data_IF_100703165769
#
_entry.id   IF_100703165769
#
_cell.length_a   1.000
_cell.length_b   1.000
_cell.length_c   1.000
_cell.angle_alpha   90.00
_cell.angle_beta   90.00
_cell.angle_gamma   90.00
#
_symmetry.space_group_name_H-M   'P 1'
#
loop_
_entity.id
_entity.type
_entity.pdbx_description
1 polymer ?
#
# COMPACT_ATOMS: atom_id res chain seq x y z
N UNK A 1 21.63 -17.15 -31.25
CA UNK A 1 20.33 -17.51 -30.17
C UNK A 1 20.52 -16.58 -28.87
N UNK A 2 19.91 -15.99 -28.75
CA UNK A 2 19.89 -15.11 -27.49
C UNK A 2 19.67 -16.02 -26.03
N UNK A 3 20.18 -15.76 -24.95
CA UNK A 3 20.34 -16.15 -23.83
C UNK A 3 18.73 -15.18 -23.35
N UNK A 4 17.67 -16.07 -23.39
CA UNK A 4 16.98 -14.94 -22.34
C UNK A 4 16.95 -15.41 -20.56
N UNK A 5 17.63 -14.15 -20.06
CA UNK A 5 18.20 -13.76 -19.28
C UNK A 5 16.76 -14.42 -18.26
N UNK A 6 16.50 -15.47 -17.80
CA UNK A 6 15.49 -15.86 -16.85
C UNK A 6 15.03 -14.62 -15.56
N UNK A 7 14.61 -13.44 -15.88
CA UNK A 7 14.44 -12.52 -15.15
C UNK A 7 13.58 -13.19 -13.41
N UNK A 8 14.26 -13.26 -12.71
CA UNK A 8 13.90 -14.21 -11.19
C UNK A 8 12.79 -12.57 -10.57
N UNK A 9 11.76 -13.43 -11.06
CA UNK A 9 10.07 -12.78 -10.33
C UNK A 9 10.58 -12.54 -8.87
N UNK A 10 10.30 -11.78 -8.17
CA UNK A 10 10.07 -11.15 -7.05
C UNK A 10 8.68 -10.86 -7.09
N UNK A 11 7.80 -11.57 -7.10
CA UNK A 11 6.47 -11.52 -7.07
C UNK A 11 5.80 -11.33 -5.73
N UNK A 12 5.52 -10.53 -5.31
CA UNK A 12 4.93 -10.32 -4.20
C UNK A 12 3.41 -10.77 -4.39
N UNK A 13 3.39 -11.85 -3.31
CA UNK A 13 2.03 -12.91 -3.57
C UNK A 13 0.60 -11.49 -3.21
N UNK A 14 -0.17 -11.41 -4.28
CA UNK A 14 -1.20 -10.78 -4.29
C UNK A 14 -1.82 -10.57 -2.75
N UNK A 15 -1.66 -9.48 -2.10
CA UNK A 15 -1.87 -9.45 -0.72
C UNK A 15 -3.26 -10.06 -0.43
N UNK A 16 -3.52 -10.73 -0.02
CA UNK A 16 -4.62 -11.79 0.06
C UNK A 16 -5.46 -11.01 1.78
N UNK A 17 -6.84 -11.01 1.41
CA UNK A 17 -7.61 -10.43 2.78
C UNK A 17 -7.68 -11.69 4.00
N UNK A 18 -6.58 -12.58 3.58
CA UNK A 18 -6.23 -13.60 4.60
C UNK A 18 -4.70 -13.69 5.25
N UNK A 19 -4.51 -12.73 4.95
CA UNK A 19 -3.04 -12.57 5.00
C UNK A 19 -2.82 -11.74 6.55
N UNK A 20 -2.63 -12.55 7.18
CA UNK A 20 -1.38 -12.67 8.67
C UNK A 20 -0.03 -11.92 8.85
N UNK A 21 0.82 -12.20 8.11
CA UNK A 21 2.15 -11.58 7.85
C UNK A 21 2.19 -10.84 6.68
N UNK A 22 2.99 -10.09 6.35
CA UNK A 22 3.64 -9.11 5.53
C UNK A 22 4.86 -9.02 5.48
N UNK A 23 5.76 -9.46 4.45
CA UNK A 23 7.23 -9.06 4.65
C UNK A 23 7.39 -7.83 3.96
N UNK A 24 8.10 -7.35 4.76
CA UNK A 24 8.47 -5.79 3.60
C UNK A 24 9.94 -5.30 3.88
N UNK A 25 10.46 -5.54 2.10
CA UNK A 25 11.87 -4.53 1.86
C UNK A 25 11.80 -3.38 1.81
N UNK A 26 13.05 -2.71 2.95
CA UNK A 26 12.69 -1.42 3.06
C UNK A 26 13.75 -0.87 2.33
N UNK A 27 14.20 0.35 2.33
CA UNK A 27 15.30 1.25 1.61
C UNK A 27 16.43 0.88 2.36
N UNK A 28 17.91 0.58 2.12
CA UNK A 28 18.89 0.20 2.97
C UNK A 28 19.16 -1.31 3.56
N UNK A 29 18.29 -1.88 3.88
CA UNK A 29 17.94 -3.15 3.91
C UNK A 29 18.48 -4.36 3.14
N UNK A 30 18.88 -5.19 3.35
CA UNK A 30 19.61 -6.48 3.07
C UNK A 30 18.33 -7.61 3.03
N UNK A 31 17.31 -7.77 3.72
CA UNK A 31 16.45 -8.88 4.08
C UNK A 31 15.23 -7.88 4.44
N UNK A 32 13.86 -8.73 4.14
CA UNK A 32 12.82 -8.14 4.70
C UNK A 32 12.26 -8.24 6.21
N UNK A 33 11.48 -7.19 6.34
CA UNK A 33 11.26 -7.07 7.90
C UNK A 33 10.39 -8.38 7.76
N UNK A 34 9.75 -8.84 9.15
CA UNK A 34 8.26 -9.22 9.07
C UNK A 34 7.12 -8.14 9.70
N UNK A 35 6.13 -8.30 9.18
CA UNK A 35 4.87 -7.49 9.91
C UNK A 35 4.38 -8.58 10.27
N UNK A 36 3.65 -9.00 11.57
CA UNK A 36 2.76 -10.26 12.12
C UNK A 36 1.45 -9.71 12.71
N UNK A 37 0.48 -10.96 12.96
CA UNK A 37 -0.45 -10.12 13.56
C UNK A 37 -1.72 -9.41 12.67
N UNK A 38 -1.29 -9.25 11.54
CA UNK A 38 -2.32 -8.32 10.62
C UNK A 38 -3.58 -8.60 10.35
N UNK A 39 -4.25 -7.88 10.44
CA UNK A 39 -5.64 -7.44 9.78
C UNK A 39 -5.83 -6.57 8.37
N UNK A 40 -5.91 -7.27 7.44
CA UNK A 40 -6.04 -6.68 6.24
C UNK A 40 -7.39 -6.47 5.88
N UNK A 41 -7.53 -4.89 5.70
CA UNK A 41 -9.01 -4.30 5.39
C UNK A 41 -8.33 -3.65 4.25
N UNK A 42 -9.37 -4.31 3.16
CA UNK A 42 -9.24 -3.91 1.54
C UNK A 42 -10.46 -3.15 1.26
N UNK A 43 -10.33 -2.00 0.55
CA UNK A 43 -10.53 -0.49 -0.18
C UNK A 43 -11.99 -1.01 -0.88
N UNK A 44 -11.82 -2.13 -1.58
CA UNK A 44 -12.69 -2.57 -2.92
C UNK A 44 -13.75 -3.37 -2.41
N UNK A 45 -13.44 -4.19 -1.33
CA UNK A 45 -14.33 -5.12 -0.75
C UNK A 45 -15.54 -4.42 0.07
N UNK A 46 -15.50 -3.61 0.31
CA UNK A 46 -16.49 -3.19 1.59
C UNK A 46 -16.86 -1.76 1.03
N UNK A 47 -18.09 -1.07 2.12
CA UNK A 47 -18.33 0.16 1.94
C UNK A 47 -17.34 1.41 2.87
N UNK A 48 -16.99 2.24 2.29
CA UNK A 48 -16.61 3.30 2.97
C UNK A 48 -16.69 3.44 4.98
N UNK A 49 -18.07 3.57 4.96
CA UNK A 49 -18.32 2.90 6.23
C UNK A 49 -18.34 1.87 7.23
N UNK A 50 -18.07 0.89 6.77
CA UNK A 50 -18.26 -0.80 6.71
C UNK A 50 -16.49 -0.83 7.16
N UNK A 51 -15.82 -0.49 6.43
CA UNK A 51 -14.51 -0.24 6.76
C UNK A 51 -13.70 0.84 7.70
N UNK A 52 -14.54 1.85 8.13
CA UNK A 52 -14.34 2.42 9.34
C UNK A 52 -14.45 2.21 10.28
N UNK A 53 -15.73 0.87 10.65
CA UNK A 53 -16.41 0.41 11.68
C UNK A 53 -15.11 -0.68 11.87
N UNK A 54 -14.52 -1.82 10.81
CA UNK A 54 -13.56 -2.29 10.68
C UNK A 54 -12.37 -1.78 11.47
N UNK A 55 -12.06 -0.90 10.82
CA UNK A 55 -10.63 0.22 11.10
C UNK A 55 -10.65 0.15 12.74
N UNK A 56 -11.67 0.99 12.99
CA UNK A 56 -11.53 1.34 14.13
C UNK A 56 -11.46 0.34 15.13
N UNK A 57 -12.27 -1.30 14.99
CA UNK A 57 -12.40 -1.98 15.78
C UNK A 57 -11.06 -2.47 15.65
N UNK A 58 -10.27 -2.70 14.77
CA UNK A 58 -8.84 -3.38 14.56
C UNK A 58 -7.60 -2.18 15.09
N UNK A 59 -8.25 -1.31 15.25
CA UNK A 59 -6.59 -0.11 15.88
C UNK A 59 -7.48 0.32 17.55
N UNK A 60 -8.52 -0.73 18.15
CA UNK A 60 -8.44 -0.90 19.71
C UNK A 60 -8.00 -2.50 19.90
N UNK A 61 -7.58 -3.01 18.92
CA UNK A 61 -7.23 -4.46 19.46
C UNK A 61 -5.68 -4.50 19.43
N UNK A 62 -5.15 -5.68 19.19
CA UNK A 62 -3.94 -6.01 19.45
C UNK A 62 -3.19 -6.13 18.15
N UNK A 63 -4.41 -6.46 16.87
CA UNK A 63 -3.43 -6.52 15.27
C UNK A 63 -2.84 -5.54 14.57
N UNK A 64 -2.07 -5.38 13.86
CA UNK A 64 -1.86 -5.03 12.85
C UNK A 64 -2.84 -4.53 11.93
N UNK A 65 -3.54 -2.84 11.98
CA UNK A 65 -4.28 -2.69 10.67
C UNK A 65 -3.76 -2.48 9.65
N UNK A 66 -3.86 -2.68 8.57
CA UNK A 66 -3.37 -2.96 7.37
C UNK A 66 -4.43 -2.36 6.20
N UNK A 67 -4.57 -0.80 5.68
CA UNK A 67 -5.45 -0.65 4.63
C UNK A 67 -4.36 -1.19 3.41
N UNK A 68 -5.30 -2.07 3.02
CA UNK A 68 -4.96 -2.36 1.16
C UNK A 68 -6.28 -1.49 0.20
N UNK A 69 -5.11 -0.17 0.13
CA UNK A 69 -5.24 0.15 -1.67
C UNK A 69 -5.51 -0.37 -3.06
N UNK A 70 -6.47 -0.12 -3.28
CA UNK A 70 -6.79 -0.69 -4.87
C UNK A 70 -7.97 0.33 -5.76
N UNK A 71 -6.91 0.08 -7.02
CA UNK A 71 -8.02 1.03 -7.72
C UNK A 71 -8.69 0.19 -8.86
N UNK A 72 -8.61 -1.24 -8.64
CA UNK A 72 -9.54 -1.88 -9.78
C UNK A 72 -8.66 -2.32 -10.50
N UNK A 73 -9.83 -3.10 -11.67
CA UNK A 73 -8.81 -3.67 -12.92
C UNK A 73 -8.58 -2.22 -14.25
N UNK A 74 -9.16 -0.82 -13.44
CA UNK A 74 -9.66 -0.07 -14.14
C UNK A 74 -7.77 0.85 -14.75
N UNK A 75 -6.87 0.66 -14.05
CA UNK A 75 -5.83 1.34 -14.23
C UNK A 75 -5.95 2.81 -14.33
N UNK A 76 -6.47 3.58 -13.18
CA UNK A 76 -7.26 4.89 -12.85
C UNK A 76 -6.05 5.67 -13.76
N UNK A 77 -6.06 6.79 -14.06
CA UNK A 77 -5.62 8.08 -14.40
C UNK A 77 -5.26 8.64 -12.65
N UNK A 78 -4.27 9.48 -12.87
CA UNK A 78 -3.60 9.85 -11.29
C UNK A 78 -4.83 11.15 -10.80
N UNK A 79 -5.55 11.62 -12.07
CA UNK A 79 -7.07 12.33 -11.38
C UNK A 79 -7.78 11.18 -10.79
N UNK A 80 -8.23 10.36 -10.90
CA UNK A 80 -9.43 9.90 -11.14
C UNK A 80 -9.00 9.23 -9.82
N UNK A 81 -7.64 8.56 -9.90
CA UNK A 81 -7.04 7.98 -8.26
C UNK A 81 -7.06 8.80 -7.16
N UNK A 82 -6.66 10.22 -7.29
CA UNK A 82 -6.76 11.20 -6.26
C UNK A 82 -8.25 11.46 -6.04
N UNK A 83 -9.22 10.92 -6.79
CA UNK A 83 -10.56 11.66 -6.92
C UNK A 83 -11.52 10.28 -6.09
N UNK A 84 -10.83 8.86 -6.14
CA UNK A 84 -11.32 7.98 -5.58
C UNK A 84 -10.92 7.86 -3.96
N UNK A 85 -9.68 8.15 -3.62
CA UNK A 85 -8.49 8.23 -2.15
C UNK A 85 -9.42 9.67 -1.46
N UNK A 86 -10.03 11.29 -2.74
CA UNK A 86 -10.72 11.67 -1.47
C UNK A 86 -11.90 11.56 -1.25
N UNK A 87 -12.29 10.94 -1.70
CA UNK A 87 -13.69 9.99 -1.39
C UNK A 87 -13.74 9.22 -0.67
N UNK A 88 -13.05 7.89 -0.58
CA UNK A 88 -13.00 6.56 0.22
C UNK A 88 -12.26 6.96 1.33
N UNK A 89 -11.15 7.09 1.37
CA UNK A 89 -10.01 7.17 2.26
C UNK A 89 -10.41 8.09 3.20
N UNK A 90 -10.79 9.47 2.84
CA UNK A 90 -11.57 10.43 4.26
C UNK A 90 -12.64 9.73 4.91
N UNK A 91 -13.67 9.51 4.16
CA UNK A 91 -14.57 8.62 4.67
C UNK A 91 -14.10 7.23 5.83
N UNK A 92 -13.42 6.07 4.90
CA UNK A 92 -12.69 5.23 6.03
C UNK A 92 -11.94 5.42 7.52
N UNK A 93 -11.03 7.11 7.28
CA UNK A 93 -10.33 7.62 8.34
C UNK A 93 -11.30 8.03 8.85
N UNK A 94 -12.86 9.29 8.91
CA UNK A 94 -13.54 9.53 9.92
C UNK A 94 -13.47 9.40 11.39
N UNK A 95 -13.09 10.00 11.81
CA UNK A 95 -12.95 10.26 13.34
C UNK A 95 -11.74 9.25 13.84
N UNK A 96 -10.92 8.72 13.36
CA UNK A 96 -9.44 7.92 13.84
C UNK A 96 -8.75 9.02 13.66
N UNK A 97 -7.97 9.18 15.09
CA UNK A 97 -7.10 9.65 16.18
C UNK A 97 -6.11 10.17 15.58
N UNK A 98 -5.35 10.46 15.43
CA UNK A 98 -3.62 10.88 15.28
C UNK A 98 -3.07 9.79 15.41
N UNK A 99 -2.88 9.69 17.13
CA UNK A 99 -2.39 8.50 17.69
C UNK A 99 -2.91 6.63 17.22
N UNK A 100 -3.84 7.17 16.71
CA UNK A 100 -4.82 5.43 16.04
C UNK A 100 -4.33 5.19 14.62
N UNK A 101 -4.07 6.73 13.80
CA UNK A 101 -3.51 6.44 12.34
C UNK A 101 -1.92 5.98 11.95
N UNK A 102 -1.49 6.37 13.32
CA UNK A 102 0.16 6.75 13.26
C UNK A 102 0.57 5.29 13.12
N UNK A 103 -0.66 4.19 14.07
CA UNK A 103 -0.39 2.51 14.06
C UNK A 103 -0.80 2.10 12.36
N UNK A 104 -1.29 2.73 11.67
CA UNK A 104 -1.66 2.44 10.49
C UNK A 104 -0.69 1.83 9.47
N UNK A 105 -0.45 0.97 8.84
CA UNK A 105 -0.12 0.41 7.56
C UNK A 105 -1.00 0.83 6.35
N UNK A 106 -0.69 1.55 5.63
CA UNK A 106 -1.30 1.31 3.84
C UNK A 106 -0.68 0.78 3.07
N UNK A 107 -0.85 -0.27 2.38
CA UNK A 107 -0.55 -1.06 1.61
C UNK A 107 -1.23 -0.83 0.14
N UNK A 108 -0.30 -0.08 -1.10
CA UNK A 108 -0.80 -0.04 -2.56
C UNK A 108 -0.84 -0.96 -2.91
N UNK A 109 -1.98 -1.56 -3.38
CA UNK A 109 -1.55 -2.72 -4.21
C UNK A 109 -2.85 -2.79 -5.53
N UNK A 110 -2.25 -2.42 -6.43
CA UNK A 110 -3.18 -2.36 -7.74
C UNK A 110 -3.27 -3.38 -8.19
N UNK A 111 -4.96 -4.21 -8.23
CA UNK A 111 -5.35 -5.16 -9.32
C UNK A 111 -4.38 -5.41 -10.24
N UNK A 112 -4.76 -4.30 -11.22
CA UNK A 112 -4.08 -4.37 -12.57
C UNK A 112 -2.69 -4.76 -12.94
N UNK A 113 -1.89 -4.23 -11.98
CA UNK A 113 -0.41 -4.59 -12.19
C UNK A 113 -0.01 -6.30 -12.03
N UNK A 114 -0.97 -6.93 -11.29
CA UNK A 114 -0.87 -8.20 -10.73
C UNK A 114 -1.12 -8.95 -12.32
N UNK A 115 -2.24 -8.89 -12.34
CA UNK A 115 -3.10 -9.71 -13.58
C UNK A 115 -2.86 -9.45 -15.08
N UNK A 116 -2.18 -7.90 -15.46
CA UNK A 116 -1.51 -7.95 -16.80
C UNK A 116 -0.13 -7.88 -16.64
N UNK A 117 0.61 -9.07 -15.64
CA UNK A 117 1.92 -9.15 -15.47
C UNK A 117 3.15 -7.77 -15.75
N UNK A 118 2.05 -6.96 -16.35
CA UNK A 118 2.65 -5.19 -16.47
C UNK A 118 3.11 -4.32 -14.80
N UNK A 119 4.20 -4.69 -14.44
CA UNK A 119 4.32 -3.94 -13.33
C UNK A 119 3.77 -2.42 -13.70
N UNK A 120 3.87 -1.81 -12.59
CA UNK A 120 3.58 -0.25 -12.37
C UNK A 120 5.26 0.31 -12.78
N UNK A 121 4.83 0.91 -13.67
CA UNK A 121 6.31 1.93 -13.56
C UNK A 121 6.82 2.68 -12.23
N UNK A 122 8.18 2.99 -11.89
CA UNK A 122 8.12 3.52 -10.91
C UNK A 122 8.07 4.77 -10.45
N UNK A 123 7.37 5.70 -11.71
CA UNK A 123 6.70 6.55 -11.81
C UNK A 123 5.49 6.75 -11.45
N UNK A 124 4.53 5.92 -11.60
CA UNK A 124 3.15 5.22 -11.07
C UNK A 124 3.20 5.37 -10.05
N UNK A 125 4.20 4.56 -9.19
CA UNK A 125 4.12 4.52 -7.68
C UNK A 125 4.42 5.21 -6.83
N UNK A 126 5.52 6.35 -7.26
CA UNK A 126 5.36 7.29 -6.61
C UNK A 126 4.52 8.63 -6.59
N UNK A 127 3.85 8.99 -7.75
CA UNK A 127 2.46 9.39 -8.25
C UNK A 127 1.45 9.27 -7.06
N UNK A 128 1.18 7.65 -6.89
CA UNK A 128 0.06 6.88 -6.39
C UNK A 128 0.58 6.76 -4.91
N UNK A 129 1.67 6.80 -4.33
CA UNK A 129 2.35 6.56 -2.84
C UNK A 129 2.11 8.55 -1.93
N UNK A 130 2.41 9.33 -3.38
CA UNK A 130 2.41 11.29 -3.15
C UNK A 130 1.11 11.40 -3.08
N UNK A 131 0.59 10.52 -3.41
CA UNK A 131 -1.10 11.18 -3.70
C UNK A 131 -1.43 10.85 -1.64
N UNK A 132 -1.19 9.40 -1.75
CA UNK A 132 -2.17 9.07 -0.37
C UNK A 132 -1.16 9.72 0.86
N UNK A 133 0.12 9.64 0.44
CA UNK A 133 0.77 11.12 1.50
C UNK A 133 0.00 12.11 1.61
N UNK A 134 -0.22 13.03 0.47
CA UNK A 134 -0.45 14.17 0.21
C UNK A 134 -2.01 14.37 0.83
N UNK A 135 -2.93 13.27 0.92
CA UNK A 135 -4.06 12.96 1.11
C UNK A 135 -4.19 12.85 2.43
N UNK A 136 -2.89 11.88 3.33
CA UNK A 136 -2.83 11.81 4.92
C UNK A 136 -2.55 13.23 5.66
N UNK A 137 -1.70 14.51 4.68
CA UNK A 137 -1.73 15.53 5.38
C UNK A 137 -2.50 16.47 5.61
N UNK A 138 -3.88 16.28 3.97
CA UNK A 138 -4.59 17.44 4.38
C UNK A 138 -6.01 16.64 5.21
N UNK A 139 -6.13 15.40 5.77
CA UNK A 139 -6.67 14.91 7.16
C UNK A 139 -6.46 15.24 8.33
N UNK A 140 -5.56 14.93 8.37
CA UNK A 140 -3.92 15.47 9.68
C UNK A 140 -3.17 16.28 9.97
N UNK A 141 -1.82 16.63 9.26
CA UNK A 141 -0.85 17.01 8.80
C UNK A 141 0.14 16.60 8.80
N UNK A 142 1.21 16.98 8.37
CA UNK A 142 2.74 16.63 8.11
C UNK A 142 3.25 15.76 9.30
N UNK A 143 3.17 15.76 10.59
CA UNK A 143 3.64 14.99 11.14
C UNK A 143 3.11 13.68 11.51
N UNK A 144 1.87 13.71 11.66
CA UNK A 144 0.89 12.58 11.61
C UNK A 144 1.26 11.71 9.91
N UNK A 145 1.02 12.10 8.77
CA UNK A 145 1.37 11.87 7.44
C UNK A 145 2.51 10.71 7.71
N UNK A 146 3.88 11.47 8.03
CA UNK A 146 5.14 10.84 8.15
C UNK A 146 5.22 9.65 9.06
N UNK A 147 3.81 9.23 9.77
CA UNK A 147 4.08 7.99 10.93
C UNK A 147 3.80 7.09 10.19
N UNK A 148 2.65 7.23 9.26
CA UNK A 148 1.80 6.39 8.82
C UNK A 148 2.29 5.33 7.59
N UNK A 149 2.87 4.24 7.48
CA UNK A 149 3.66 3.06 6.72
C UNK A 149 3.05 3.18 5.29
N UNK A 150 3.47 3.53 3.95
CA UNK A 150 3.01 3.67 2.52
C UNK A 150 3.66 2.12 1.83
N UNK A 151 3.30 1.21 1.70
CA UNK A 151 3.96 0.26 1.18
C UNK A 151 3.24 -0.19 -0.12
N UNK A 152 4.57 -0.88 -1.15
CA UNK A 152 4.22 -1.00 -2.44
C UNK A 152 3.72 -2.12 -2.61
N UNK A 153 2.52 -3.00 -3.04
CA UNK A 153 2.17 -3.88 -3.01
C UNK A 153 1.45 -5.03 -4.12
N UNK A 154 2.01 -3.87 -5.36
CA UNK A 154 2.00 -4.49 -6.48
C UNK A 154 2.97 -5.57 -7.20
N UNK A 155 3.10 -5.72 -8.38
CA UNK A 155 3.81 -6.49 -9.01
C UNK A 155 5.38 -5.62 -9.07
N UNK A 156 6.19 -5.67 -9.15
CA UNK A 156 7.72 -5.06 -9.56
C UNK A 156 8.92 -6.21 -9.89
N UNK A 157 9.46 -6.01 -10.79
CA UNK A 157 10.88 -6.93 -10.77
C UNK A 157 12.05 -6.30 -9.93
N UNK A 158 12.60 -7.11 -9.74
CA UNK A 158 13.82 -7.30 -8.41
C UNK A 158 14.78 -6.07 -8.85
N UNK A 159 15.25 -5.93 -10.02
CA UNK A 159 16.02 -4.48 -10.87
C UNK A 159 15.34 -3.64 -10.75
N UNK A 160 14.02 -3.17 -10.81
CA UNK A 160 13.29 -2.04 -10.34
C UNK A 160 13.24 -1.82 -9.08
N UNK A 161 13.11 -2.58 -7.80
CA UNK A 161 13.12 -2.68 -6.49
C UNK A 161 13.87 -1.16 -5.84
N UNK A 162 15.01 -1.07 -6.11
CA UNK A 162 16.03 -0.24 -5.81
C UNK A 162 15.45 1.41 -6.79
N UNK A 163 15.05 1.32 -7.55
CA UNK A 163 14.50 2.73 -8.02
C UNK A 163 13.08 2.77 -7.24
N UNK A 164 12.25 1.72 -7.16
CA UNK A 164 11.28 1.87 -5.97
C UNK A 164 11.39 2.73 -4.47
N UNK A 165 12.23 2.13 -3.97
CA UNK A 165 12.71 2.14 -2.66
C UNK A 165 13.45 3.78 -2.62
N UNK A 166 14.45 4.12 -3.71
CA UNK A 166 14.77 5.46 -3.47
C UNK A 166 13.67 6.65 -3.42
N UNK A 167 12.56 6.35 -3.42
CA UNK A 167 11.68 7.63 -3.58
C UNK A 167 11.23 7.59 -1.50
N UNK A 168 11.46 8.92 -0.97
CA UNK A 168 10.92 9.11 0.65
C UNK A 168 9.10 8.81 0.28
N UNK A 169 8.48 8.70 -0.31
CA UNK A 169 7.49 8.44 0.03
C UNK A 169 6.99 6.86 0.06
N UNK A 170 7.57 6.12 -0.64
CA UNK A 170 7.74 4.90 -0.43
C UNK A 170 8.59 3.86 0.68
N UNK A 171 7.62 3.65 1.54
CA UNK A 171 8.28 3.09 3.12
C UNK A 171 8.53 1.92 2.86
N UNK A 172 8.64 0.81 1.86
CA UNK A 172 8.81 -0.19 1.47
C UNK A 172 7.95 -0.74 0.47
N UNK A 173 8.63 -2.00 0.12
CA UNK A 173 7.63 -2.86 -0.89
C UNK A 173 7.47 -4.22 -0.12
N UNK A 174 6.21 -5.06 -0.50
CA UNK A 174 5.96 -6.28 -0.18
C UNK A 174 6.58 -7.26 -1.20
N UNK A 175 7.60 -8.15 -0.47
CA UNK A 175 8.68 -9.19 -0.93
C UNK A 175 8.23 -10.74 -0.25
N UNK A 176 8.23 -12.12 -1.14
CA UNK A 176 8.23 -12.96 -0.78
C UNK A 176 9.37 -13.74 -0.41
#
# INVERSE_FOLDING_TARGET
>A
MSEMLTKRNVVPETMRTTSRELRILRAGMDAPELISNCRVLTLLDHSSRELNHQLRTTLQGSQQPVLKLDEGDLRLTPVDFAYLLSRRLTNVLAGVSRAAVARLVIVYSPSWAGECRLPADAQRIRIAHRQIRDLLRIIYDQETAGQVQIIYGGFVFEEELADVLCDSNVDGVLIN
#
